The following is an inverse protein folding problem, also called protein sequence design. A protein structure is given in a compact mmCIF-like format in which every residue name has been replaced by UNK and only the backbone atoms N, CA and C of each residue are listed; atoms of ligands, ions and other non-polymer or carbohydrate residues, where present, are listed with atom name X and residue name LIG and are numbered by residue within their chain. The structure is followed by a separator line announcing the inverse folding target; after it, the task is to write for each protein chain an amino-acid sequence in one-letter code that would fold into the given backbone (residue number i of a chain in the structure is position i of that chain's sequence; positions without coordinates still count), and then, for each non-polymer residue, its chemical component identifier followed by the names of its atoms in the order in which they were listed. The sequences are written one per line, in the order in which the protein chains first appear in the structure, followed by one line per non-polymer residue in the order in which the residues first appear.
data_IF_445308895125
#
_entry.id   IF_445308895125
#
_cell.length_a   1.000
_cell.length_b   1.000
_cell.length_c   1.000
_cell.angle_alpha   90.00
_cell.angle_beta   90.00
_cell.angle_gamma   90.00
#
_symmetry.space_group_name_H-M   'P 1'
#
loop_
_entity.id
_entity.type
_entity.pdbx_description
1 polymer ?
#
# COMPACT_ATOMS: atom_id res chain seq x y z
N UNK A 1 -13.75 -0.61 0.49
CA UNK A 1 -14.06 -1.82 -0.10
C UNK A 1 -15.76 -1.81 -0.57
N UNK A 2 -16.17 -2.45 0.97
CA UNK A 2 -17.65 -2.57 0.74
C UNK A 2 -18.65 -1.41 0.57
N UNK A 3 -18.10 -0.12 0.74
CA UNK A 3 -18.63 0.63 -0.09
C UNK A 3 -18.50 0.92 -1.66
N UNK A 4 -18.25 -0.29 -2.11
CA UNK A 4 -18.02 -0.01 -3.87
C UNK A 4 -19.49 -1.07 -3.92
N UNK A 5 -20.40 -1.23 -3.41
CA UNK A 5 -21.40 -2.46 -3.65
C UNK A 5 -20.90 -3.16 -4.51
N UNK A 6 -20.43 -4.18 -4.82
CA UNK A 6 -19.21 -5.21 -5.53
C UNK A 6 -19.01 -6.03 -5.18
N UNK A 7 -19.71 -7.00 -4.26
CA UNK A 7 -19.35 -8.65 -3.78
C UNK A 7 -17.86 -9.11 -4.45
N UNK A 8 -18.10 -8.78 -5.72
CA UNK A 8 -16.90 -9.82 -6.76
C UNK A 8 -15.69 -8.69 -6.31
N UNK A 9 -15.74 -7.60 -6.38
CA UNK A 9 -14.56 -6.60 -6.50
C UNK A 9 -13.77 -6.94 -4.81
N UNK A 10 -15.06 -6.55 -3.82
CA UNK A 10 -14.12 -6.72 -2.65
C UNK A 10 -13.65 -8.50 -1.94
N UNK A 11 -14.08 -8.93 -2.68
CA UNK A 11 -13.54 -10.84 -2.52
C UNK A 11 -12.52 -10.24 -2.85
N UNK A 12 -12.20 -9.88 -4.37
CA UNK A 12 -10.75 -10.02 -5.31
C UNK A 12 -10.00 -9.49 -4.42
N UNK A 13 -9.97 -8.45 -3.74
CA UNK A 13 -9.35 -7.22 -3.49
C UNK A 13 -8.89 -7.76 -1.93
N UNK A 14 -9.97 -8.78 -1.01
CA UNK A 14 -9.64 -9.09 0.25
C UNK A 14 -8.71 -10.14 0.21
N UNK A 15 -8.69 -10.83 -0.94
CA UNK A 15 -7.86 -12.21 -1.02
C UNK A 15 -6.56 -11.75 -1.89
N UNK A 16 -6.33 -10.43 -2.24
CA UNK A 16 -4.80 -9.83 -2.04
C UNK A 16 -4.34 -9.35 -1.31
N UNK A 17 -5.08 -9.35 -0.02
CA UNK A 17 -4.45 -8.33 1.14
C UNK A 17 -3.63 -9.79 1.81
N UNK A 18 -2.34 -9.30 1.92
CA UNK A 18 -1.55 -10.20 2.33
C UNK A 18 -0.70 -9.55 3.48
N UNK A 19 -1.26 -8.69 4.44
CA UNK A 19 -0.75 -8.08 5.24
C UNK A 19 -0.02 -6.67 4.74
N UNK A 20 0.67 -5.79 6.13
CA UNK A 20 1.17 -4.55 6.03
C UNK A 20 2.50 -4.64 4.93
N UNK A 21 2.45 -3.57 4.19
CA UNK A 21 3.65 -3.64 3.11
C UNK A 21 4.67 -2.80 3.86
N UNK A 22 5.34 -3.45 4.96
CA UNK A 22 6.37 -2.99 5.80
C UNK A 22 7.84 -3.33 4.84
N UNK A 23 8.73 -2.41 4.68
CA UNK A 23 9.96 -2.07 4.48
C UNK A 23 11.11 -2.27 5.09
N UNK A 24 11.94 -3.08 4.85
CA UNK A 24 13.24 -3.21 6.29
C UNK A 24 13.69 -1.71 7.14
N UNK A 25 13.39 -0.38 6.47
CA UNK A 25 13.89 0.41 6.81
C UNK A 25 13.30 1.16 7.13
N UNK A 26 11.95 0.98 7.85
CA UNK A 26 10.67 1.97 8.21
C UNK A 26 10.15 1.15 9.51
N UNK A 27 9.84 1.64 10.94
CA UNK A 27 8.88 1.18 11.86
C UNK A 27 7.80 0.66 11.50
N UNK A 28 7.34 -0.20 12.69
CA UNK A 28 5.72 -0.11 12.47
C UNK A 28 5.07 1.01 12.53
N UNK A 29 5.46 1.87 13.54
CA UNK A 29 4.45 3.36 13.82
C UNK A 29 4.59 4.05 12.63
N UNK A 30 5.95 4.34 12.07
CA UNK A 30 6.18 5.08 11.27
C UNK A 30 5.25 4.74 9.82
N UNK A 31 5.08 2.99 9.49
CA UNK A 31 4.60 3.20 8.72
C UNK A 31 3.22 2.96 9.02
N UNK A 32 2.60 2.71 9.54
CA UNK A 32 1.32 3.21 10.21
C UNK A 32 1.01 4.62 10.08
N UNK A 33 1.37 5.35 10.55
CA UNK A 33 1.23 6.74 10.43
C UNK A 33 1.69 7.02 8.54
N UNK A 34 2.65 7.07 7.89
CA UNK A 34 2.14 7.08 6.71
C UNK A 34 0.56 6.09 6.21
N UNK A 35 0.85 5.32 6.08
CA UNK A 35 -0.14 4.33 5.82
C UNK A 35 -1.58 4.77 6.20
N UNK A 36 -1.61 5.50 7.39
CA UNK A 36 -3.07 6.26 7.66
C UNK A 36 -3.52 7.85 6.99
N UNK A 37 -2.52 8.29 7.07
CA UNK A 37 -2.38 9.45 6.68
C UNK A 37 -2.91 9.57 4.73
N UNK A 38 -2.48 8.55 4.22
CA UNK A 38 -3.23 8.28 2.52
C UNK A 38 -4.11 7.88 2.57
N UNK A 39 -4.80 6.62 3.35
CA UNK A 39 -5.96 6.27 3.46
C UNK A 39 -7.19 7.54 4.07
N UNK A 40 -6.80 8.44 5.12
CA UNK A 40 -7.50 9.46 5.16
C UNK A 40 -7.68 10.43 4.18
N UNK A 41 -6.16 10.69 3.30
CA UNK A 41 -6.54 11.44 1.99
C UNK A 41 -7.32 10.75 1.03
N UNK A 42 -7.20 9.76 0.99
CA UNK A 42 -8.31 8.51 -0.26
C UNK A 42 -9.69 9.10 0.30
N UNK A 43 -9.98 8.62 1.51
CA UNK A 43 -11.17 8.68 2.11
C UNK A 43 -11.85 10.20 2.02
N UNK A 44 -11.28 11.50 2.00
CA UNK A 44 -11.69 12.62 1.68
C UNK A 44 -11.85 12.92 0.99
N UNK A 45 -10.98 12.35 -0.44
CA UNK A 45 -11.44 12.32 -1.93
C UNK A 45 -12.72 11.80 -2.21
N UNK A 46 -12.96 10.29 -1.72
CA UNK A 46 -14.10 9.65 -2.26
C UNK A 46 -15.58 10.51 -1.82
N UNK A 47 -14.87 11.26 -0.11
CA UNK A 47 -16.60 12.06 0.36
C UNK A 47 -16.96 13.05 -0.39
N UNK A 48 -16.19 13.69 -1.17
CA UNK A 48 -15.78 14.99 -2.08
C UNK A 48 -15.98 14.26 -3.53
N UNK A 49 -16.61 13.31 -3.32
CA UNK A 49 -16.90 12.71 -5.17
C UNK A 49 -15.71 13.11 -5.93
N UNK A 50 -14.93 13.03 -5.80
CA UNK A 50 -13.84 13.51 -6.53
C UNK A 50 -12.82 11.93 -6.88
N UNK A 51 -13.16 11.58 -8.41
CA UNK A 51 -13.07 10.32 -8.66
C UNK A 51 -11.51 10.02 -9.28
N UNK A 52 -11.13 11.29 -10.05
CA UNK A 52 -9.64 11.16 -10.48
C UNK A 52 -8.81 11.18 -9.98
N UNK A 53 -9.11 11.71 -8.71
CA UNK A 53 -8.43 12.07 -6.94
C UNK A 53 -8.39 11.05 -6.43
N UNK A 54 -9.75 10.29 -6.15
CA UNK A 54 -9.42 8.91 -5.27
C UNK A 54 -8.42 8.02 -6.03
N UNK A 55 -8.70 7.83 -7.39
CA UNK A 55 -8.00 7.20 -8.27
C UNK A 55 -6.54 7.46 -8.43
N UNK A 56 -5.63 8.54 -8.47
CA UNK A 56 -4.48 8.74 -8.25
C UNK A 56 -3.99 8.46 -6.81
N UNK A 57 -4.89 8.74 -5.60
CA UNK A 57 -4.41 8.69 -4.12
C UNK A 57 -4.08 7.03 -4.12
N UNK A 58 -4.94 6.28 -4.52
CA UNK A 58 -5.19 4.96 -4.75
C UNK A 58 -3.75 4.79 -5.02
N UNK A 59 -3.61 4.76 -6.46
CA UNK A 59 -2.70 4.40 -6.79
C UNK A 59 -1.15 4.61 -6.72
N UNK A 60 -0.65 5.69 -6.24
CA UNK A 60 0.24 5.93 -5.65
C UNK A 60 0.73 5.19 -4.33
N UNK A 61 -0.11 5.02 -3.62
CA UNK A 61 -0.40 4.02 -2.58
C UNK A 61 -0.17 2.64 -2.64
N UNK A 62 -0.42 2.29 -3.97
CA UNK A 62 -0.48 0.69 -4.51
C UNK A 62 1.31 0.85 -4.71
N UNK A 63 1.64 1.80 -5.22
CA UNK A 63 3.07 1.52 -5.69
C UNK A 63 3.62 1.72 -4.62
N UNK A 64 3.90 2.77 -3.58
CA UNK A 64 5.02 3.33 -2.74
C UNK A 64 4.47 1.57 -2.06
N UNK A 65 3.41 1.01 -1.68
CA UNK A 65 3.25 -0.22 -0.50
C UNK A 65 4.48 -1.08 -1.39
N UNK A 66 3.97 -1.50 -2.58
CA UNK A 66 4.85 -2.43 -3.50
C UNK A 66 6.61 -1.78 -3.55
N UNK A 67 6.98 -0.78 -3.60
CA UNK A 67 8.39 -0.08 -3.39
C UNK A 67 8.33 -0.40 -1.51
N UNK A 68 8.20 -0.55 -0.87
CA UNK A 68 8.26 -0.81 0.31
C UNK A 68 9.21 -2.28 0.37
N UNK A 69 8.05 -2.99 -0.20
CA UNK A 69 7.86 -4.64 -0.06
C UNK A 69 8.97 -5.08 -1.17
N UNK A 70 9.90 -4.35 -2.04
CA UNK A 70 10.57 -4.79 -3.00
C UNK A 70 12.06 -4.31 -2.09
N UNK A 71 11.76 -3.27 -1.26
CA UNK A 71 13.30 -2.92 -0.76
C UNK A 71 14.02 -4.18 0.46
N UNK A 72 12.64 -5.10 0.80
CA UNK A 72 13.28 -6.26 1.46
C UNK A 72 14.04 -7.10 0.57
N UNK A 73 13.80 -7.33 -0.78
CA UNK A 73 14.70 -8.49 -1.97
C UNK A 73 15.44 -7.80 -2.30
N UNK A 74 16.04 -6.34 -2.54
CA UNK A 74 17.43 -5.72 -2.66
C UNK A 74 17.75 -6.29 -2.01
N UNK A 75 18.17 -5.70 -0.43
CA UNK A 75 18.99 -6.07 0.40
C UNK A 75 19.70 -7.37 0.32
N UNK A 76 18.53 -8.49 0.51
CA UNK A 76 18.72 -9.86 0.56
C UNK A 76 19.85 -10.25 -0.45
N UNK A 77 19.44 -9.80 -1.86
CA UNK A 77 20.29 -9.76 -2.66
C UNK A 77 22.20 -8.98 -2.45
N UNK A 78 22.05 -7.98 -2.04
CA UNK A 78 23.51 -7.22 -1.89
C UNK A 78 24.26 -8.08 -0.70
N UNK A 79 23.29 -8.69 0.18
CA UNK A 79 24.52 -9.49 1.63
C UNK A 79 24.70 -10.60 0.64
N UNK A 80 24.13 -11.35 -0.13
CA UNK A 80 24.20 -12.52 -1.13
C UNK A 80 25.40 -12.28 -2.27
N UNK A 81 25.90 -10.95 -2.42
CA UNK A 81 26.73 -11.01 -3.19
C UNK A 81 27.62 -10.23 -2.64
N UNK A 82 27.92 -10.09 -1.05
CA UNK A 82 29.42 -9.93 -0.07
C UNK A 82 30.26 -11.25 0.83
N UNK A 83 29.38 -12.36 0.26
CA UNK A 83 29.57 -13.83 0.47
C UNK A 83 30.17 -14.33 -0.28
N UNK A 84 29.99 -14.14 -1.73
CA UNK A 84 31.36 -14.77 -2.57
C UNK A 84 32.74 -13.98 -2.82
#
# INVERSE_FOLDING_TARGET
WVAADNDRILSILSSMWNGLSMGHKVTEDAYAQISNSEHSKLVEAIKAYDEEKAKQLMYAHIIRSMENILTHFVQDHEVLSEID
#
